data_IF_156289612325
#
_entry.id   IF_156289612325
#
_cell.length_a   1.000
_cell.length_b   1.000
_cell.length_c   1.000
_cell.angle_alpha   90.00
_cell.angle_beta   90.00
_cell.angle_gamma   90.00
#
_symmetry.space_group_name_H-M   'P 1'
#
loop_
_entity.id
_entity.type
_entity.pdbx_description
1 polymer ?
#
# COMPACT_ATOMS: atom_id res chain seq x y z
N UNK A 1 -8.12 15.27 -2.83
CA UNK A 1 -8.17 13.68 -3.05
C UNK A 1 -7.89 12.98 -1.61
N UNK A 2 -7.90 12.07 -1.22
CA UNK A 2 -7.72 11.68 0.29
C UNK A 2 -6.50 10.78 -0.12
N UNK A 3 -5.53 11.22 1.06
CA UNK A 3 -3.95 10.83 1.26
C UNK A 3 -3.17 11.27 2.01
N UNK A 4 -2.32 10.48 2.20
CA UNK A 4 -1.25 10.24 3.44
C UNK A 4 -0.14 10.03 3.08
N UNK A 5 1.04 10.05 4.01
CA UNK A 5 2.22 10.32 3.61
C UNK A 5 2.72 9.67 4.18
N UNK A 6 4.41 8.99 4.11
CA UNK A 6 5.34 8.69 4.77
C UNK A 6 4.88 6.79 4.67
N UNK A 7 4.29 6.10 3.78
CA UNK A 7 4.44 4.63 3.61
C UNK A 7 5.74 4.37 3.52
N UNK A 8 6.22 2.79 3.50
CA UNK A 8 7.29 2.40 3.67
C UNK A 8 7.62 1.58 1.99
N UNK A 9 6.99 2.77 1.26
CA UNK A 9 7.29 2.67 -0.35
C UNK A 9 8.08 3.61 -0.94
N UNK A 10 9.24 3.81 -1.09
CA UNK A 10 10.10 4.51 -1.38
C UNK A 10 11.51 4.20 -1.20
N UNK A 11 12.48 5.00 -1.30
CA UNK A 11 14.24 4.99 -0.85
C UNK A 11 14.59 5.14 0.50
N UNK A 12 14.24 3.81 1.43
CA UNK A 12 14.44 3.68 2.80
C UNK A 12 15.09 2.31 3.13
N UNK A 13 15.90 1.94 4.38
CA UNK A 13 16.53 0.60 4.18
C UNK A 13 15.40 -0.09 4.32
N UNK A 14 13.69 -0.23 4.76
CA UNK A 14 13.31 -0.98 5.28
C UNK A 14 11.90 -0.90 4.04
N UNK A 15 11.69 -1.46 3.16
CA UNK A 15 10.28 -1.41 2.44
C UNK A 15 9.52 -2.70 2.42
N UNK A 16 8.03 -1.86 1.86
CA UNK A 16 7.29 -3.08 1.58
C UNK A 16 7.61 -3.18 -0.19
N UNK A 17 7.40 -4.91 -0.12
CA UNK A 17 6.62 -5.38 -1.67
C UNK A 17 5.68 -4.91 -2.22
N UNK A 18 4.95 -4.61 -3.18
CA UNK A 18 3.76 -4.06 -3.27
C UNK A 18 3.39 -4.55 -4.41
N UNK A 19 2.52 -5.13 -4.98
CA UNK A 19 2.33 -5.93 -6.45
C UNK A 19 1.62 -4.75 -7.14
N UNK A 20 1.54 -4.71 -8.58
CA UNK A 20 1.05 -3.73 -9.52
C UNK A 20 -0.08 -4.56 -10.19
N UNK A 21 -1.25 -3.83 -9.78
CA UNK A 21 -2.41 -4.01 -10.58
C UNK A 21 -3.51 -5.02 -9.63
N UNK A 22 -2.53 -4.92 -8.56
CA UNK A 22 -4.05 -5.76 -7.95
C UNK A 22 -4.99 -4.33 -6.98
N UNK A 23 -5.91 -4.96 -7.08
CA UNK A 23 -6.97 -4.29 -6.25
C UNK A 23 -6.76 -4.18 -4.64
N UNK A 24 -7.05 -2.93 -3.92
CA UNK A 24 -6.66 -2.59 -2.72
C UNK A 24 -7.50 -1.70 -2.28
N UNK A 25 -7.72 -1.26 -1.02
CA UNK A 25 -8.46 -0.34 0.03
C UNK A 25 -7.60 0.13 0.47
N UNK A 26 -7.30 1.50 0.30
CA UNK A 26 -6.24 2.80 1.16
C UNK A 26 -7.00 3.38 2.62
N UNK A 27 -7.17 3.60 3.76
CA UNK A 27 -7.54 3.87 4.62
C UNK A 27 -6.90 5.49 4.66
N UNK A 28 -6.58 6.10 4.09
CA UNK A 28 -5.98 7.99 4.26
C UNK A 28 -5.73 8.42 5.77
N UNK A 29 -6.93 7.99 6.44
CA UNK A 29 -7.11 8.53 8.10
C UNK A 29 -6.27 7.60 8.82
N UNK A 30 -6.30 6.61 8.80
CA UNK A 30 -5.32 5.47 9.42
C UNK A 30 -3.87 5.10 9.24
N UNK A 31 -4.23 5.66 7.51
CA UNK A 31 -2.52 5.43 7.24
C UNK A 31 -2.08 4.13 6.62
N UNK A 32 -3.35 3.22 6.16
CA UNK A 32 -3.07 1.49 5.83
C UNK A 32 -3.44 1.28 4.41
N UNK A 33 -3.39 0.49 3.85
CA UNK A 33 -2.91 -0.25 2.57
C UNK A 33 -3.51 -1.70 2.11
N UNK A 34 -4.40 -2.29 2.27
CA UNK A 34 -4.42 -3.70 2.23
C UNK A 34 -4.99 -4.18 1.06
N UNK A 35 -4.85 -5.56 0.73
CA UNK A 35 -4.74 -6.34 -0.31
C UNK A 35 -6.19 -6.92 -0.72
N UNK A 36 -7.24 -6.50 -1.20
CA UNK A 36 -8.68 -7.29 -1.28
C UNK A 36 -8.66 -8.66 -1.85
N UNK A 37 -7.54 -8.98 -1.88
CA UNK A 37 -7.09 -10.93 -2.77
C UNK A 37 -5.76 -10.91 -2.72
N UNK A 38 -6.06 -11.97 -3.13
CA UNK A 38 -4.57 -12.63 -3.62
C UNK A 38 -4.13 -12.28 -4.78
N UNK A 39 -2.63 -11.82 -4.48
CA UNK A 39 -2.02 -10.96 -5.71
C UNK A 39 -1.03 -12.31 -6.31
N UNK A 40 -0.70 -13.80 -5.82
CA UNK A 40 -0.72 -14.70 -6.70
C UNK A 40 -1.79 -15.70 -6.39
N UNK A 41 -1.60 -16.77 -7.15
CA UNK A 41 -2.23 -17.80 -7.53
C UNK A 41 -2.00 -19.42 -7.26
#
# INVERSE_FOLDING_TARGET
IPAWYGSMIGHIKNKFTLPIGAEVEIDASKGTIQLLESAVT
#
